data_IF_010308491599
#
_entry.id   IF_010308491599
#
_cell.length_a   1.000
_cell.length_b   1.000
_cell.length_c   1.000
_cell.angle_alpha   90.00
_cell.angle_beta   90.00
_cell.angle_gamma   90.00
#
_symmetry.space_group_name_H-M   'P 1'
#
loop_
_entity.id
_entity.type
_entity.pdbx_description
1 polymer ?
#
# COMPACT_ATOMS: atom_id res chain seq x y z
N UNK A 1 -22.79 17.87 8.83
CA UNK A 1 -21.68 18.28 9.35
C UNK A 1 -20.70 17.44 10.43
N UNK A 2 -21.88 17.32 11.81
CA UNK A 2 -21.43 16.30 12.52
C UNK A 2 -21.05 14.66 12.23
N UNK A 3 -22.13 14.58 11.37
CA UNK A 3 -22.08 12.86 11.10
C UNK A 3 -20.59 12.70 10.35
N UNK A 4 -20.02 13.52 9.58
CA UNK A 4 -18.91 12.86 9.07
C UNK A 4 -17.75 13.01 9.70
N UNK A 5 -17.82 13.94 11.15
CA UNK A 5 -16.64 14.10 11.72
C UNK A 5 -16.97 12.76 13.04
N UNK A 6 -18.17 12.40 13.02
CA UNK A 6 -18.64 11.06 13.88
C UNK A 6 -17.99 10.38 13.47
N UNK A 7 -18.25 9.85 11.92
CA UNK A 7 -17.56 8.55 10.50
C UNK A 7 -16.40 8.46 10.84
N UNK A 8 -15.95 10.08 10.73
CA UNK A 8 -14.35 9.92 11.00
C UNK A 8 -13.15 9.21 12.12
N UNK A 9 -14.19 9.94 12.93
CA UNK A 9 -13.90 9.59 14.78
C UNK A 9 -13.88 7.90 14.71
N UNK A 10 -15.26 7.21 14.20
CA UNK A 10 -15.12 5.63 14.54
C UNK A 10 -14.18 5.29 13.52
N UNK A 11 -13.89 5.53 12.20
CA UNK A 11 -13.00 5.35 11.64
C UNK A 11 -11.72 5.13 11.82
N UNK A 12 -11.25 5.90 12.48
CA UNK A 12 -9.93 6.05 13.00
C UNK A 12 -9.78 5.38 13.78
N UNK A 13 -11.33 5.09 15.21
CA UNK A 13 -10.59 4.31 16.37
C UNK A 13 -10.84 3.01 15.66
N UNK A 14 -11.65 2.57 15.11
CA UNK A 14 -11.51 1.28 14.48
C UNK A 14 -10.32 0.34 13.84
N UNK A 15 -9.68 1.40 13.01
CA UNK A 15 -9.09 1.47 11.98
C UNK A 15 -7.40 1.06 13.02
N UNK A 16 -7.21 2.16 14.33
CA UNK A 16 -6.63 1.76 14.97
C UNK A 16 -6.62 0.60 15.88
N UNK A 17 -7.65 0.10 16.22
CA UNK A 17 -7.90 -0.59 16.94
C UNK A 17 -7.06 -2.29 16.23
N UNK A 18 -7.56 -2.36 14.63
CA UNK A 18 -7.56 -3.65 14.44
C UNK A 18 -5.90 -3.12 13.49
N UNK A 19 -5.14 -2.61 13.04
CA UNK A 19 -3.62 -2.20 12.34
C UNK A 19 -2.92 -2.19 13.08
N UNK A 20 -3.03 -1.50 14.15
CA UNK A 20 -1.85 -1.01 14.92
C UNK A 20 -1.31 -1.75 16.47
N UNK A 21 -2.12 -2.79 16.38
CA UNK A 21 -1.77 -3.92 17.54
C UNK A 21 -0.31 -4.66 17.03
N UNK A 22 0.70 -5.18 17.91
CA UNK A 22 1.48 -5.66 17.55
C UNK A 22 2.28 -5.46 15.95
N UNK A 23 2.51 -6.31 15.20
CA UNK A 23 2.59 -6.48 14.08
C UNK A 23 1.54 -6.69 13.01
N UNK A 24 -0.04 -6.23 13.39
CA UNK A 24 -0.75 -6.52 12.50
C UNK A 24 -0.80 -5.19 11.23
N UNK A 25 -0.02 -4.05 11.56
CA UNK A 25 0.46 -3.16 10.37
C UNK A 25 0.85 -4.28 9.23
N UNK A 26 1.29 -5.26 9.11
CA UNK A 26 1.77 -5.81 8.04
C UNK A 26 1.23 -6.45 7.12
N UNK A 27 -0.57 -6.53 8.05
CA UNK A 27 -1.17 -7.66 7.43
C UNK A 27 -2.13 -6.23 6.29
N UNK A 28 -2.27 -4.94 6.29
CA UNK A 28 -3.03 -4.24 5.27
C UNK A 28 -2.24 -4.23 3.97
N UNK A 29 -1.50 -4.68 3.83
CA UNK A 29 -0.65 -4.89 2.45
C UNK A 29 -0.36 -6.29 2.07
N UNK A 30 -1.83 -7.11 2.67
CA UNK A 30 -1.75 -8.44 1.85
C UNK A 30 -2.56 -8.64 0.49
N UNK A 31 -1.74 -9.52 -0.14
CA UNK A 31 -2.46 -10.41 -1.29
C UNK A 31 -2.89 -9.37 -2.43
N UNK A 32 -4.16 -9.38 -2.77
CA UNK A 32 -4.74 -7.82 -3.58
C UNK A 32 -4.15 -6.53 -3.46
N UNK A 33 -3.88 -6.43 -2.09
CA UNK A 33 -3.36 -5.20 -1.77
C UNK A 33 -2.27 -4.59 -2.45
N UNK A 34 -1.01 -5.87 -2.43
CA UNK A 34 -0.09 -5.50 -3.12
C UNK A 34 -0.02 -5.51 -4.33
N UNK A 35 -1.01 -5.74 -5.28
CA UNK A 35 -1.35 -5.89 -6.61
C UNK A 35 -1.95 -4.30 -7.05
N UNK A 36 -2.37 -3.78 -6.04
CA UNK A 36 -3.30 -2.27 -6.48
C UNK A 36 -2.00 -1.57 -6.06
N UNK A 37 -1.14 -1.82 -4.86
CA UNK A 37 0.06 -0.89 -4.38
C UNK A 37 0.88 -0.92 -5.47
N UNK A 38 1.46 -2.10 -6.26
CA UNK A 38 2.68 -2.10 -6.55
C UNK A 38 2.87 -1.04 -7.46
N UNK A 39 2.14 -0.50 -8.17
CA UNK A 39 2.42 0.13 -9.28
C UNK A 39 2.92 1.30 -9.13
N UNK A 40 2.40 2.27 -7.49
CA UNK A 40 2.86 2.93 -6.61
C UNK A 40 5.07 2.88 -6.82
N UNK A 41 5.02 2.39 -6.15
CA UNK A 41 6.60 2.42 -5.55
C UNK A 41 7.52 2.01 -7.68
N UNK A 42 6.84 0.89 -8.51
CA UNK A 42 7.32 0.42 -9.70
C UNK A 42 7.48 1.63 -10.68
N UNK A 43 6.56 2.30 -11.00
CA UNK A 43 6.50 4.01 -11.43
C UNK A 43 7.25 5.28 -10.63
N UNK A 44 7.19 5.33 -9.73
CA UNK A 44 7.54 6.74 -8.90
C UNK A 44 8.81 6.42 -8.30
N UNK A 45 9.47 5.49 -7.51
CA UNK A 45 10.63 5.02 -7.40
C UNK A 45 11.79 4.16 -8.08
N UNK A 46 11.03 3.26 -8.76
CA UNK A 46 11.93 1.92 -9.12
C UNK A 46 12.04 2.71 -11.01
N UNK A 47 10.78 2.82 -11.32
CA UNK A 47 10.51 3.17 -12.77
C UNK A 47 10.95 2.41 -13.58
N UNK A 48 10.54 0.99 -13.24
CA UNK A 48 10.35 -0.59 -13.70
C UNK A 48 8.57 -0.35 -13.82
N UNK A 49 8.34 -0.86 -15.01
CA UNK A 49 7.02 -1.11 -14.94
C UNK A 49 6.53 -2.86 -14.77
N UNK A 50 8.30 -3.53 -15.17
CA UNK A 50 7.82 -4.97 -15.17
C UNK A 50 7.78 -5.52 -14.01
N UNK A 51 7.62 -4.81 -12.49
CA UNK A 51 7.93 -5.57 -11.36
C UNK A 51 9.23 -6.16 -11.11
N UNK A 52 10.06 -5.94 -11.62
CA UNK A 52 11.41 -6.54 -11.29
C UNK A 52 11.82 -6.92 -9.88
N UNK A 53 11.59 -5.95 -9.04
CA UNK A 53 11.74 -6.14 -7.37
C UNK A 53 11.26 -7.03 -6.96
N UNK A 54 9.87 -7.27 -7.09
CA UNK A 54 8.65 -8.03 -6.28
C UNK A 54 9.54 -9.24 -5.68
N UNK A 55 10.32 -9.91 -6.23
CA UNK A 55 11.15 -11.57 -5.13
C UNK A 55 11.97 -11.09 -4.59
N UNK A 56 12.46 -9.55 -4.42
CA UNK A 56 12.85 -8.77 -3.44
C UNK A 56 12.43 -7.73 -2.00
N UNK A 57 11.21 -7.76 -2.64
CA UNK A 57 9.93 -6.93 -1.96
C UNK A 57 9.41 -7.72 -1.24
N UNK A 58 9.01 -8.94 -1.47
CA UNK A 58 8.13 -10.47 -1.19
C UNK A 58 9.21 -10.72 0.12
N UNK A 59 10.88 -11.28 -0.26
CA UNK A 59 11.06 -11.62 0.74
C UNK A 59 11.78 -10.90 2.15
N UNK A 60 11.13 -9.55 2.07
CA UNK A 60 11.65 -8.38 3.48
C UNK A 60 10.17 -8.28 3.75
N UNK A 61 9.48 -8.32 3.36
CA UNK A 61 7.76 -7.34 3.90
C UNK A 61 6.87 -8.90 3.72
N UNK A 62 7.55 -9.61 3.68
CA UNK A 62 6.28 -11.14 4.11
C UNK A 62 6.81 -12.24 4.68
N UNK A 63 6.76 -12.30 5.85
CA UNK A 63 6.21 -12.97 7.04
C UNK A 63 6.49 -14.69 6.98
N UNK A 64 5.23 -14.85 5.57
CA UNK A 64 5.15 -16.39 5.39
C UNK A 64 5.51 -16.34 3.79
N UNK A 65 6.27 -17.50 3.88
CA UNK A 65 6.41 -17.79 2.29
C UNK A 65 5.32 -18.39 1.60
N UNK A 66 4.59 -19.16 2.52
CA UNK A 66 3.19 -19.71 1.72
C UNK A 66 1.74 -18.65 1.45
N UNK A 67 2.33 -17.44 2.31
CA UNK A 67 0.92 -16.36 1.93
C UNK A 67 1.56 -15.42 1.03
N UNK A 68 2.85 -16.05 0.01
CA UNK A 68 3.27 -14.69 -1.09
C UNK A 68 2.14 -14.76 -2.10
N UNK A 69 1.54 -14.02 -2.52
CA UNK A 69 0.71 -14.43 -3.77
C UNK A 69 1.44 -13.54 -4.77
N UNK A 70 1.59 -13.59 -5.96
CA UNK A 70 2.20 -12.97 -7.15
C UNK A 70 0.94 -12.44 -8.22
N UNK A 71 1.05 -11.09 -7.87
CA UNK A 71 -0.14 -10.58 -8.25
C UNK A 71 0.60 -10.41 -10.07
N UNK A 72 1.55 -10.42 -10.58
CA UNK A 72 2.10 -10.61 -11.60
C UNK A 72 1.58 -11.53 -12.67
N UNK A 73 1.39 -11.43 -13.68
CA UNK A 73 1.03 -12.43 -14.87
C UNK A 73 2.40 -12.40 -15.90
N UNK A 74 2.98 -13.50 -16.31
CA UNK A 74 3.95 -13.52 -17.60
C UNK A 74 2.95 -13.61 -19.03
N UNK A 75 3.56 -12.31 -20.10
CA UNK A 75 2.50 -12.72 -20.83
C UNK A 75 4.29 -12.09 -22.05
N UNK A 76 4.75 -12.96 -22.82
CA UNK A 76 5.70 -12.63 -23.96
C UNK A 76 6.82 -12.60 -23.23
N UNK A 77 7.25 -12.97 -21.85
CA UNK A 77 8.36 -13.09 -21.27
C UNK A 77 8.78 -11.49 -20.69
N UNK A 78 7.34 -10.77 -20.37
CA UNK A 78 6.81 -9.47 -19.78
C UNK A 78 6.25 -10.11 -18.58
N UNK A 79 6.72 -9.40 -17.44
CA UNK A 79 5.64 -9.33 -16.61
C UNK A 79 4.95 -7.67 -16.13
N UNK A 80 3.54 -8.28 -16.15
CA UNK A 80 2.47 -7.20 -16.01
C UNK A 80 1.24 -7.84 -14.96
N UNK A 81 1.06 -6.92 -14.15
CA UNK A 81 0.03 -6.59 -13.04
C UNK A 81 -1.11 -6.92 -13.72
N UNK A 82 -1.83 -8.08 -12.65
CA UNK A 82 -3.20 -8.64 -12.78
C UNK A 82 -4.15 -7.61 -12.36
N UNK A 83 -3.71 -6.79 -11.85
CA UNK A 83 -4.74 -5.68 -10.90
C UNK A 83 -5.11 -4.19 -11.64
N UNK A 84 -5.72 -3.65 -11.39
CA UNK A 84 -5.92 -2.17 -12.73
C UNK A 84 -5.75 -1.77 -11.67
N UNK A 85 -5.02 -0.19 -12.12
CA UNK A 85 -4.22 1.14 -11.68
C UNK A 85 -5.12 2.06 -10.51
N UNK A 86 -6.33 2.05 -10.88
CA UNK A 86 -7.35 2.78 -10.59
C UNK A 86 -6.96 3.06 -8.51
N UNK A 87 -7.07 1.90 -8.22
CA UNK A 87 -6.95 1.76 -6.54
C UNK A 87 -5.32 2.96 -6.43
N UNK A 88 -4.07 2.38 -7.10
CA UNK A 88 -2.68 2.82 -6.90
C UNK A 88 -3.26 4.66 -7.34
N UNK A 89 -3.99 4.90 -8.03
CA UNK A 89 -4.51 6.32 -8.46
C UNK A 89 -4.96 7.07 -6.98
N UNK A 90 -5.91 6.56 -6.72
CA UNK A 90 -6.75 7.00 -5.31
C UNK A 90 -5.63 7.38 -4.15
N UNK A 91 -4.63 6.40 -3.87
CA UNK A 91 -3.28 6.14 -3.03
C UNK A 91 -2.39 7.16 -3.13
N UNK A 92 -2.28 7.32 -4.52
CA UNK A 92 -1.26 8.49 -4.68
C UNK A 92 -0.90 9.88 -4.11
N UNK A 93 -1.62 10.53 -3.58
CA UNK A 93 -1.21 11.76 -3.30
C UNK A 93 -0.79 11.52 -1.65
N UNK A 94 -1.25 10.62 -0.76
CA UNK A 94 -1.04 9.91 0.64
C UNK A 94 0.06 9.42 0.72
N UNK A 95 0.33 8.60 -0.58
CA UNK A 95 1.88 7.59 -0.97
C UNK A 95 3.33 8.75 -1.32
N UNK A 96 2.96 10.08 -1.80
CA UNK A 96 3.67 11.23 -2.33
C UNK A 96 4.06 11.20 -0.87
N UNK A 97 3.07 11.77 -0.10
CA UNK A 97 3.66 12.11 1.54
C UNK A 97 4.34 11.36 2.42
N UNK A 98 3.64 10.06 2.23
CA UNK A 98 4.62 9.31 2.77
C UNK A 98 5.85 8.60 2.03
N UNK A 99 6.01 9.42 0.74
CA UNK A 99 7.18 9.00 0.18
C UNK A 99 8.46 10.08 0.97
N UNK A 100 7.79 11.53 1.03
CA UNK A 100 8.84 12.99 1.17
C UNK A 100 9.18 12.38 3.01
N UNK A 101 7.77 11.79 3.45
CA UNK A 101 8.36 11.61 4.95
C UNK A 101 9.35 10.54 5.44
N UNK A 102 9.41 9.17 4.35
CA UNK A 102 10.62 8.36 4.20
C UNK A 102 11.71 8.73 3.93
N UNK A 103 11.66 9.76 3.19
CA UNK A 103 13.35 10.89 2.62
C UNK A 103 14.02 11.51 3.69
N UNK A 104 12.82 11.81 4.59
CA UNK A 104 13.24 13.31 5.47
C UNK A 104 13.55 12.11 6.98
N UNK A 105 13.62 11.08 7.35
CA UNK A 105 13.48 10.09 8.18
C UNK A 105 14.29 8.75 8.00
N UNK A 106 14.65 8.36 9.21
CA UNK A 106 15.51 7.03 8.88
C UNK A 106 14.78 5.55 8.25
N UNK A 107 13.57 5.99 7.65
CA UNK A 107 12.95 4.70 7.21
C UNK A 107 13.17 4.31 5.77
N UNK A 108 12.98 3.46 5.84
CA UNK A 108 13.21 2.75 4.05
C UNK A 108 12.44 3.56 3.28
N UNK A 109 12.37 4.36 1.94
CA UNK A 109 12.11 4.66 0.97
C UNK A 109 11.60 3.77 -0.19
N UNK A 110 11.72 2.84 0.14
CA UNK A 110 10.73 1.96 -0.91
C UNK A 110 9.74 1.65 -1.74
N UNK A 111 8.64 2.52 -0.76
CA UNK A 111 7.39 2.24 -1.07
C UNK A 111 6.49 1.19 0.18
N UNK A 112 7.24 0.13 0.73
CA UNK A 112 6.65 -0.96 1.16
C UNK A 112 6.83 -0.68 3.21
N UNK A 113 7.99 0.44 3.52
CA UNK A 113 8.01 -0.14 5.06
C UNK A 113 6.97 0.42 5.39
N UNK A 114 6.70 1.11 6.73
CA UNK A 114 5.64 1.37 7.33
C UNK A 114 4.82 2.59 7.31
N UNK A 115 5.71 3.28 6.86
CA UNK A 115 4.59 5.18 6.55
C UNK A 115 3.99 4.89 5.25
N UNK A 116 4.13 4.18 4.50
CA UNK A 116 3.58 3.89 2.81
C UNK A 116 2.22 3.04 3.33
N UNK A 117 1.96 1.88 4.24
CA UNK A 117 1.05 1.12 4.72
C UNK A 117 0.43 2.12 5.36
N UNK A 118 0.67 2.94 6.41
CA UNK A 118 -0.20 3.93 6.85
C UNK A 118 -1.11 5.04 6.04
N UNK A 119 -0.48 5.25 4.66
CA UNK A 119 -0.79 5.83 3.67
C UNK A 119 -1.93 5.30 3.45
N UNK A 120 -1.85 3.73 2.72
CA UNK A 120 -2.59 3.02 2.53
C UNK A 120 -3.97 2.79 3.09
N UNK A 121 -3.61 2.81 4.94
CA UNK A 121 -4.92 3.21 5.65
C UNK A 121 -5.30 4.55 5.39
N UNK A 122 -4.78 5.31 5.78
CA UNK A 122 -5.48 6.84 5.17
C UNK A 122 -5.95 6.94 3.68
N UNK A 123 -5.62 6.49 2.83
CA UNK A 123 -6.29 6.83 1.80
C UNK A 123 -7.78 5.66 1.59
N UNK A 124 -7.60 4.51 2.14
CA UNK A 124 -8.94 4.07 2.81
C UNK A 124 -10.26 4.53 2.98
N UNK A 125 -9.44 5.65 4.27
CA UNK A 125 -10.63 6.17 5.13
C UNK A 125 -11.21 7.49 4.25
N UNK A 126 -9.53 8.17 3.42
CA UNK A 126 -10.47 9.51 2.83
C UNK A 126 -11.23 8.42 1.69
N UNK A 127 -11.35 7.76 1.03
CA UNK A 127 -11.89 7.16 -0.34
C UNK A 127 -13.35 6.96 0.36
N UNK A 128 -13.78 6.45 1.66
CA UNK A 128 -14.99 6.08 2.88
C UNK A 128 -15.65 7.73 2.40
N UNK A 129 -14.90 8.77 3.30
CA UNK A 129 -15.38 9.83 3.49
C UNK A 129 -15.47 10.99 2.04
N UNK A 130 -14.89 10.39 0.56
CA UNK A 130 -15.39 10.97 -0.45
C UNK A 130 -16.60 10.09 -0.90
N UNK A 131 -16.86 9.05 -0.48
CA UNK A 131 -18.01 8.28 -0.70
C UNK A 131 -17.25 6.92 -2.02
N UNK A 132 -16.53 6.87 -2.30
CA UNK A 132 -15.85 5.91 -3.38
C UNK A 132 -15.24 4.74 -3.48
#
# INVERSE_FOLDING_TARGET
>A
RWSLLLTLGILVICSSNINWGKEHWRTVLQVDARGYHAYLPALIIEGDPNFSSFDAIERIYTDDPAGVYDYRASVDGVHINKYFLGTALVQLPVFLAAHGYALITDQPADGWSKPYVVAVNLSAIASVLLGL
#
